data_IF_452312527239
#
_entry.id   IF_452312527239
#
_cell.length_a   1.000
_cell.length_b   1.000
_cell.length_c   1.000
_cell.angle_alpha   90.00
_cell.angle_beta   90.00
_cell.angle_gamma   90.00
#
_symmetry.space_group_name_H-M   'P 1'
#
loop_
_entity.id
_entity.type
_entity.pdbx_description
1 polymer ?
#
# COMPACT_ATOMS: atom_id res chain seq x y z
N UNK A 1 -29.99 18.40 1.06
CA UNK A 1 -28.64 17.76 0.34
C UNK A 1 -29.25 16.58 -0.64
N UNK A 2 -28.69 16.07 -1.75
CA UNK A 2 -28.78 15.01 -1.89
C UNK A 2 -28.56 14.00 -1.82
N UNK A 3 -28.94 12.86 -1.62
CA UNK A 3 -28.40 11.64 -0.85
C UNK A 3 -27.51 10.85 -1.08
N UNK A 4 -26.78 10.15 -0.87
CA UNK A 4 -25.32 9.60 -0.73
C UNK A 4 -25.48 8.66 -1.99
N UNK A 5 -24.75 8.13 -2.94
CA UNK A 5 -25.30 7.37 -3.65
C UNK A 5 -24.12 6.35 -4.45
N UNK A 6 -24.19 5.43 -4.40
CA UNK A 6 -22.89 4.76 -5.12
C UNK A 6 -22.23 4.51 -6.47
N UNK A 7 -21.29 5.83 -6.50
CA UNK A 7 -20.71 5.63 -8.08
C UNK A 7 -19.88 4.89 -8.68
N UNK A 8 -19.13 4.24 -8.41
CA UNK A 8 -18.64 3.30 -8.68
C UNK A 8 -17.85 2.20 -8.01
N UNK A 9 -17.78 0.74 -8.49
CA UNK A 9 -17.82 -0.15 -8.21
C UNK A 9 -16.28 -1.05 -9.15
N UNK A 10 -15.42 -1.22 -8.36
CA UNK A 10 -14.25 -1.85 -8.40
C UNK A 10 -13.79 -3.31 -7.79
N UNK A 11 -13.44 -4.05 -8.41
CA UNK A 11 -12.92 -5.12 -7.87
C UNK A 11 -11.15 -5.84 -8.65
N UNK A 12 -10.07 -6.20 -7.94
CA UNK A 12 -8.83 -6.23 -8.30
C UNK A 12 -8.38 -7.75 -8.03
N UNK A 13 -9.23 -8.19 -8.80
CA UNK A 13 -8.80 -9.83 -8.63
C UNK A 13 -7.90 -11.00 -8.49
N UNK A 14 -6.47 -9.97 -8.93
CA UNK A 14 -4.80 -10.12 -8.01
C UNK A 14 -4.76 -8.86 -7.41
N UNK A 15 -4.39 -8.98 -6.23
CA UNK A 15 -3.44 -8.42 -5.21
C UNK A 15 -2.54 -7.63 -5.85
N UNK A 16 -2.71 -6.41 -6.10
CA UNK A 16 -1.80 -5.03 -6.63
C UNK A 16 -2.07 -5.41 -8.00
N UNK A 17 -3.50 -6.26 -9.04
CA UNK A 17 -3.35 -5.64 -10.53
C UNK A 17 -4.16 -4.84 -10.52
N UNK A 18 -4.34 -3.63 -11.93
CA UNK A 18 -5.45 -3.49 -11.87
C UNK A 18 -6.43 -3.73 -11.55
N UNK A 19 -7.92 -2.44 -11.79
CA UNK A 19 -8.86 -3.17 -11.31
C UNK A 19 -9.64 -2.79 -12.84
N UNK A 20 -10.46 -3.70 -12.20
CA UNK A 20 -12.01 -3.75 -13.02
C UNK A 20 -12.92 -3.21 -12.56
N UNK A 21 -13.57 -1.68 -13.42
CA UNK A 21 -14.72 -1.40 -12.89
C UNK A 21 -16.34 -2.29 -13.40
N UNK A 22 -17.02 -2.40 -12.42
CA UNK A 22 -18.30 -2.96 -12.59
C UNK A 22 -19.34 -2.43 -12.56
N UNK A 23 -20.48 -2.68 -13.01
CA UNK A 23 -21.78 -1.65 -13.39
C UNK A 23 -22.54 -2.46 -11.58
N UNK A 24 -21.96 -3.67 -11.22
CA UNK A 24 -22.73 -4.26 -10.27
C UNK A 24 -21.89 -5.28 -9.61
N UNK A 25 -21.82 -5.95 -8.38
CA UNK A 25 -21.81 -6.72 -7.70
C UNK A 25 -22.00 -7.66 -6.48
N UNK A 26 -21.97 -8.87 -6.78
CA UNK A 26 -22.16 -9.46 -5.18
C UNK A 26 -21.38 -9.08 -4.08
N UNK A 27 -22.36 -8.91 -3.24
CA UNK A 27 -20.86 -9.20 -1.61
C UNK A 27 -21.15 -10.26 -1.11
N UNK A 28 -19.80 -10.67 -0.95
CA UNK A 28 -19.50 -11.94 -0.34
C UNK A 28 -19.09 -11.84 1.61
N UNK A 29 -18.78 -12.49 2.16
CA UNK A 29 -18.12 -12.05 3.19
C UNK A 29 -16.59 -11.86 3.18
N UNK A 30 -16.16 -12.46 1.98
CA UNK A 30 -14.92 -11.95 1.68
C UNK A 30 -14.48 -10.53 1.04
N UNK A 31 -16.06 -9.82 1.06
CA UNK A 31 -15.64 -8.40 0.64
C UNK A 31 -16.66 -8.43 -1.36
N UNK A 32 -16.44 -7.80 -1.78
CA UNK A 32 -17.03 -8.07 -3.69
C UNK A 32 -16.58 -9.88 -4.10
N UNK A 33 -17.29 -10.19 -4.84
CA UNK A 33 -16.67 -11.55 -5.56
C UNK A 33 -15.49 -11.05 -6.08
N UNK A 34 -15.36 -12.17 -6.37
CA UNK A 34 -13.38 -11.96 -7.18
C UNK A 34 -12.72 -10.94 -6.96
N UNK A 35 -12.88 -10.30 -5.84
CA UNK A 35 -11.76 -9.06 -5.21
C UNK A 35 -10.35 -9.36 -4.50
N UNK A 36 -9.61 -9.51 -4.76
CA UNK A 36 -8.62 -10.45 -4.42
C UNK A 36 -8.09 -11.50 -3.65
N UNK A 37 -8.68 -12.42 -5.15
CA UNK A 37 -8.99 -14.07 -4.44
C UNK A 37 -8.07 -14.53 -5.21
N UNK A 38 -6.32 -14.11 -5.80
CA UNK A 38 -5.66 -14.56 -6.01
C UNK A 38 -4.18 -13.25 -5.65
N UNK A 39 -3.21 -13.82 -5.32
CA UNK A 39 -2.21 -13.25 -5.03
C UNK A 39 -0.62 -13.74 -5.81
N UNK A 40 0.58 -13.10 -5.98
CA UNK A 40 1.74 -13.76 -6.48
C UNK A 40 2.42 -13.65 -5.14
N UNK A 41 3.08 -14.80 -5.34
CA UNK A 41 3.73 -14.99 -4.12
C UNK A 41 5.57 -15.66 -4.49
N UNK A 42 6.51 -15.47 -3.89
CA UNK A 42 7.70 -16.34 -4.22
C UNK A 42 7.64 -17.58 -3.67
N UNK A 43 8.76 -18.44 -4.10
CA UNK A 43 8.59 -19.96 -3.45
C UNK A 43 8.46 -20.34 -2.21
N UNK A 44 9.02 -19.31 -1.58
CA UNK A 44 9.05 -19.22 -0.07
C UNK A 44 8.13 -18.54 0.58
N UNK A 45 6.93 -18.71 -0.22
CA UNK A 45 5.78 -18.11 0.07
C UNK A 45 5.37 -16.62 0.87
N UNK A 46 6.71 -15.71 0.50
CA UNK A 46 6.44 -14.37 0.76
C UNK A 46 5.61 -14.00 -0.62
N UNK A 47 4.72 -12.76 -0.39
CA UNK A 47 4.08 -11.96 -1.19
C UNK A 47 4.72 -11.09 -2.05
N UNK A 48 4.44 -11.13 -3.24
CA UNK A 48 4.94 -9.92 -4.15
C UNK A 48 3.96 -8.89 -4.48
N UNK A 49 4.22 -7.66 -4.01
CA UNK A 49 3.15 -7.03 -3.95
C UNK A 49 3.60 -5.58 -4.97
N UNK A 50 2.82 -4.57 -5.32
CA UNK A 50 3.34 -3.20 -6.25
C UNK A 50 4.27 -2.62 -5.42
N UNK A 51 3.85 -2.84 -4.23
CA UNK A 51 5.41 -2.14 -3.14
C UNK A 51 6.61 -2.46 -3.27
N UNK A 52 6.92 -3.61 -3.83
CA UNK A 52 8.42 -3.80 -4.33
C UNK A 52 8.22 -4.40 -5.90
N UNK A 53 7.21 -4.71 -6.69
CA UNK A 53 7.01 -4.59 -7.92
C UNK A 53 6.08 -4.04 -9.06
N UNK A 54 5.95 -2.91 -8.67
CA UNK A 54 5.53 -2.08 -9.80
C UNK A 54 4.32 -2.31 -10.64
N UNK A 55 5.06 -3.39 -11.79
CA UNK A 55 4.73 -3.76 -12.67
C UNK A 55 3.37 -4.86 -12.69
N UNK A 56 3.27 -5.38 -11.27
CA UNK A 56 2.17 -5.54 -10.97
C UNK A 56 0.65 -5.16 -11.33
N UNK A 57 0.87 -3.63 -11.42
CA UNK A 57 -0.12 -2.77 -11.69
C UNK A 57 -0.44 -2.55 -12.98
N UNK A 58 0.09 -3.32 -13.74
CA UNK A 58 -0.08 -3.22 -15.50
C UNK A 58 -0.82 -4.88 -15.68
N UNK A 59 -1.31 -5.37 -14.83
CA UNK A 59 -1.32 -7.27 -15.00
C UNK A 59 -3.03 -6.49 -15.04
N UNK A 60 -3.91 -6.53 -16.54
CA UNK A 60 -5.48 -6.74 -16.66
C UNK A 60 -5.86 -7.85 -16.73
N UNK A 61 -7.37 -7.61 -15.41
CA UNK A 61 -7.88 -8.74 -15.71
C UNK A 61 -9.46 -8.76 -16.55
N UNK A 62 -9.72 -9.85 -17.16
CA UNK A 62 -11.31 -9.49 -17.43
C UNK A 62 -11.58 -10.94 -17.10
N UNK A 63 -12.86 -11.11 -16.22
CA UNK A 63 -13.78 -12.14 -15.52
C UNK A 63 -14.38 -12.87 -16.75
N UNK A 64 -14.15 -13.82 -16.96
CA UNK A 64 -14.92 -15.23 -17.68
C UNK A 64 -15.68 -16.03 -17.01
N UNK A 65 -16.56 -16.71 -17.31
CA UNK A 65 -17.87 -17.38 -16.85
C UNK A 65 -17.27 -18.83 -15.76
N UNK A 66 -15.70 -19.03 -16.18
CA UNK A 66 -15.33 -20.09 -15.15
C UNK A 66 -13.66 -19.53 -14.55
N UNK A 67 -13.43 -18.65 -14.43
CA UNK A 67 -12.35 -17.96 -14.35
C UNK A 67 -12.35 -16.21 -14.33
N UNK A 68 -10.91 -16.27 -15.16
CA UNK A 68 -10.28 -14.59 -15.04
C UNK A 68 -9.09 -15.12 -16.70
N UNK A 69 -9.19 -13.89 -17.90
CA UNK A 69 -8.17 -14.18 -18.89
C UNK A 69 -7.49 -12.92 -18.31
N UNK A 70 -6.48 -12.96 -18.44
CA UNK A 70 -5.04 -11.32 -18.07
C UNK A 70 -4.58 -11.47 -18.80
N UNK A 71 -3.56 -10.30 -18.96
CA UNK A 71 -2.85 -9.75 -20.03
C UNK A 71 -1.99 -8.98 -19.15
N UNK A 72 -1.00 -8.72 -19.75
CA UNK A 72 0.40 -7.69 -19.62
C UNK A 72 1.54 -7.68 -20.71
N UNK A 73 2.17 -6.34 -20.61
CA UNK A 73 2.97 -5.61 -21.54
C UNK A 73 3.52 -6.74 -22.03
N UNK A 74 4.21 -7.07 -23.21
CA UNK A 74 4.76 -7.87 -24.15
C UNK A 74 4.58 -9.36 -23.30
N UNK A 75 3.40 -9.73 -22.73
CA UNK A 75 3.13 -11.38 -22.69
C UNK A 75 2.03 -11.89 -23.46
N UNK A 76 1.90 -12.82 -23.91
CA UNK A 76 0.63 -13.53 -24.69
C UNK A 76 -0.36 -13.57 -23.43
N UNK A 77 -1.49 -13.42 -23.57
CA UNK A 77 -2.72 -13.63 -22.75
C UNK A 77 -2.97 -15.49 -21.96
N UNK A 78 -2.77 -15.00 -20.80
CA UNK A 78 -3.25 -16.69 -19.90
C UNK A 78 -4.70 -16.06 -19.11
N UNK A 79 -5.08 -17.48 -19.76
CA UNK A 79 -6.36 -18.55 -19.64
C UNK A 79 -6.13 -18.70 -18.06
N UNK A 80 -6.82 -18.59 -16.93
CA UNK A 80 -7.05 -19.13 -15.85
C UNK A 80 -8.38 -19.66 -15.46
N UNK A 81 -8.54 -20.89 -15.15
CA UNK A 81 -9.96 -21.63 -14.80
C UNK A 81 -9.71 -21.82 -13.86
N UNK A 82 -11.02 -21.71 -12.77
CA UNK A 82 -10.93 -22.62 -11.63
C UNK A 82 -11.05 -23.78 -11.45
N UNK A 83 -11.70 -24.47 -12.55
CA UNK A 83 -11.30 -26.00 -12.29
C UNK A 83 -10.34 -26.46 -12.73
N UNK A 84 -8.98 -26.21 -12.87
CA UNK A 84 -7.72 -26.43 -13.52
C UNK A 84 -7.01 -26.18 -12.42
N UNK A 85 -7.40 -25.65 -11.37
CA UNK A 85 -6.51 -25.12 -10.28
C UNK A 85 -6.41 -26.23 -9.72
N UNK A 86 -5.19 -26.37 -8.87
CA UNK A 86 -4.34 -27.39 -8.15
C UNK A 86 -5.31 -27.83 -7.13
N UNK A 87 -5.52 -29.10 -6.70
CA UNK A 87 -5.93 -29.71 -5.15
C UNK A 87 -4.75 -29.02 -4.30
N UNK A 88 -3.80 -28.86 -4.52
CA UNK A 88 -3.05 -28.76 -3.55
C UNK A 88 -2.99 -27.29 -2.96
N UNK A 89 -2.17 -27.16 -1.71
CA UNK A 89 -2.14 -26.17 -0.86
C UNK A 89 -0.78 -25.91 -0.29
N UNK A 90 -0.33 -24.90 0.32
CA UNK A 90 0.82 -24.17 0.50
C UNK A 90 0.32 -23.38 1.83
N UNK A 91 0.77 -23.39 2.94
CA UNK A 91 1.30 -22.20 3.84
C UNK A 91 2.09 -20.78 3.22
N UNK A 92 1.45 -19.76 3.49
CA UNK A 92 1.87 -18.56 2.74
C UNK A 92 1.92 -17.61 4.07
N UNK A 93 3.02 -17.13 4.58
CA UNK A 93 3.22 -15.77 5.58
C UNK A 93 2.50 -14.27 5.41
N UNK A 94 1.65 -14.02 5.89
CA UNK A 94 1.33 -12.55 5.93
C UNK A 94 1.25 -12.16 7.17
N UNK A 95 2.66 -11.31 7.10
CA UNK A 95 2.59 -10.59 8.41
C UNK A 95 2.89 -11.79 9.59
N UNK A 96 1.56 -11.50 10.34
CA UNK A 96 1.41 -12.80 11.55
C UNK A 96 0.52 -13.90 11.34
N UNK A 97 -0.29 -13.84 9.98
CA UNK A 97 -0.98 -14.89 9.79
C UNK A 97 -0.12 -15.84 9.03
N UNK A 98 -0.68 -16.83 9.09
CA UNK A 98 -0.20 -17.89 8.09
C UNK A 98 -1.55 -18.17 7.29
N UNK A 99 -1.91 -18.39 5.84
CA UNK A 99 -2.86 -18.71 4.74
C UNK A 99 -2.54 -20.01 4.13
N UNK A 100 -3.21 -20.99 4.36
CA UNK A 100 -3.31 -21.78 3.52
C UNK A 100 -3.98 -21.73 2.11
N UNK A 101 -3.08 -21.29 0.85
CA UNK A 101 -3.14 -20.84 -0.25
C UNK A 101 -3.09 -22.24 -1.10
N UNK A 102 -4.86 -22.17 -2.26
CA UNK A 102 -4.61 -23.23 -3.60
C UNK A 102 -3.41 -22.84 -4.40
N UNK A 103 -2.93 -23.85 -4.73
CA UNK A 103 -1.91 -23.77 -5.93
C UNK A 103 -2.63 -23.44 -7.28
N UNK A 104 -2.11 -22.32 -8.14
CA UNK A 104 -2.07 -22.89 -9.74
C UNK A 104 -1.16 -23.30 -10.15
N UNK A 105 -1.79 -24.23 -11.37
CA UNK A 105 -0.71 -24.89 -12.31
C UNK A 105 0.37 -24.23 -12.45
N UNK A 106 1.46 -25.19 -13.11
CA UNK A 106 3.01 -24.49 -12.89
C UNK A 106 3.13 -23.74 -14.34
N UNK A 107 2.03 -24.34 -15.61
CA UNK A 107 2.24 -22.83 -16.72
C UNK A 107 1.82 -21.77 -16.26
N UNK A 108 0.74 -21.53 -15.17
CA UNK A 108 0.32 -20.32 -14.93
C UNK A 108 1.31 -19.72 -14.01
N UNK A 109 1.98 -20.27 -13.09
CA UNK A 109 3.49 -20.15 -12.56
C UNK A 109 4.31 -19.33 -13.11
N UNK A 110 4.50 -20.39 -14.40
CA UNK A 110 5.68 -19.99 -15.21
C UNK A 110 5.35 -18.47 -16.06
N UNK A 111 4.27 -18.14 -16.13
CA UNK A 111 3.79 -17.09 -16.83
C UNK A 111 4.27 -15.35 -16.07
N UNK A 112 4.40 -15.89 -14.85
CA UNK A 112 3.97 -14.88 -13.64
C UNK A 112 5.80 -14.87 -13.89
N UNK A 113 6.84 -16.05 -13.52
CA UNK A 113 8.10 -16.24 -13.40
C UNK A 113 8.49 -15.11 -14.61
N UNK A 114 8.49 -15.30 -15.80
CA UNK A 114 8.51 -14.55 -16.79
C UNK A 114 8.46 -13.15 -16.79
N UNK A 115 6.53 -12.95 -16.44
CA UNK A 115 6.44 -11.57 -16.41
C UNK A 115 7.61 -10.85 -15.47
N UNK A 116 7.88 -11.01 -14.11
CA UNK A 116 8.68 -10.75 -13.00
C UNK A 116 9.83 -11.14 -13.09
N UNK A 117 10.18 -11.78 -13.99
CA UNK A 117 11.98 -12.12 -14.05
C UNK A 117 12.48 -13.08 -12.71
N UNK A 118 11.69 -13.11 -12.35
CA UNK A 118 12.08 -14.49 -11.10
C UNK A 118 11.04 -15.31 -10.61
N UNK A 119 11.35 -16.69 -9.70
CA UNK A 119 10.42 -17.30 -9.92
C UNK A 119 8.96 -16.74 -8.60
N UNK A 120 8.04 -17.44 -9.56
CA UNK A 120 6.26 -16.76 -8.87
C UNK A 120 5.88 -17.81 -8.91
N UNK A 121 5.08 -17.69 -8.02
CA UNK A 121 3.64 -18.79 -7.56
C UNK A 121 2.55 -17.74 -7.89
N UNK A 122 1.60 -18.11 -8.49
CA UNK A 122 0.40 -17.64 -8.38
C UNK A 122 -0.76 -18.45 -7.48
N UNK A 123 -0.93 -17.77 -6.29
CA UNK A 123 -1.89 -18.73 -5.15
C UNK A 123 -3.32 -18.04 -5.20
N UNK A 124 -4.21 -19.02 -5.22
CA UNK A 124 -5.58 -18.94 -5.33
C UNK A 124 -6.42 -19.03 -3.61
N UNK A 125 -7.26 -17.65 -3.05
CA UNK A 125 -7.74 -18.43 -1.79
C UNK A 125 -9.49 -19.18 -1.50
N UNK A 126 -8.86 -20.39 -2.20
CA UNK A 126 -9.42 -21.21 -2.21
C UNK A 126 -10.53 -22.02 -0.95
N UNK A 127 -11.42 -22.89 -1.28
CA UNK A 127 -12.64 -23.12 0.21
C UNK A 127 -11.43 -23.65 1.54
N UNK A 128 -10.91 -24.09 1.21
CA UNK A 128 -9.66 -24.76 2.68
C UNK A 128 -8.40 -23.17 3.17
N UNK A 129 -8.52 -22.28 2.58
CA UNK A 129 -8.53 -20.64 2.92
C UNK A 129 -9.19 -20.71 4.36
N UNK A 130 -8.38 -20.01 4.92
CA UNK A 130 -8.94 -19.29 5.95
C UNK A 130 -8.28 -18.01 6.30
N UNK A 131 -8.54 -16.92 6.59
CA UNK A 131 -8.18 -15.44 7.58
C UNK A 131 -9.22 -14.85 7.99
N UNK A 132 -8.90 -14.22 9.35
CA UNK A 132 -9.67 -12.96 9.64
C UNK A 132 -9.21 -11.98 9.97
N UNK A 133 -10.31 -11.26 9.80
CA UNK A 133 -10.21 -9.55 10.12
C UNK A 133 -9.49 -9.32 11.84
N UNK A 134 -8.71 -9.02 11.77
CA UNK A 134 -8.43 -8.28 13.41
C UNK A 134 -9.52 -7.76 14.12
N UNK A 135 -9.07 -8.93 15.71
CA UNK A 135 -10.02 -8.91 16.60
C UNK A 135 -12.20 -9.21 16.22
N UNK A 136 -12.15 -9.89 14.65
CA UNK A 136 -13.45 -10.13 14.02
C UNK A 136 -13.64 -10.97 13.55
N UNK A 137 -14.39 -11.81 13.99
CA UNK A 137 -14.85 -13.29 13.18
C UNK A 137 -15.24 -13.30 11.57
N UNK A 138 -15.47 -11.98 10.78
CA UNK A 138 -15.08 -12.18 9.86
C UNK A 138 -14.26 -11.88 9.01
N UNK A 139 -14.25 -13.20 7.30
CA UNK A 139 -12.97 -13.22 6.84
C UNK A 139 -12.55 -12.08 5.99
N UNK A 140 -11.14 -12.03 5.69
CA UNK A 140 -10.61 -11.30 4.78
C UNK A 140 -9.95 -12.64 3.83
N UNK A 141 -10.05 -12.03 2.55
CA UNK A 141 -9.13 -12.58 1.36
C UNK A 141 -7.83 -12.32 1.20
N UNK A 142 -7.09 -11.99 0.18
CA UNK A 142 -5.42 -11.10 0.12
C UNK A 142 -5.38 -9.82 0.19
N UNK A 143 -6.53 -9.21 0.46
CA UNK A 143 -6.81 -7.73 0.79
C UNK A 143 -5.57 -7.56 1.86
N UNK A 144 -5.11 -6.16 2.38
CA UNK A 144 -3.99 -6.09 3.19
C UNK A 144 -4.91 -6.40 4.69
N UNK A 145 -5.43 -5.77 5.16
CA UNK A 145 -6.73 -5.94 6.05
C UNK A 145 -7.93 -5.98 6.46
N UNK A 146 -8.44 -5.25 5.14
CA UNK A 146 -10.03 -5.82 5.53
C UNK A 146 -10.50 -6.12 4.18
N UNK A 147 -11.65 -6.42 3.87
CA UNK A 147 -12.15 -7.04 2.74
C UNK A 147 -12.93 -5.58 1.52
N UNK A 148 -13.02 -4.77 2.37
CA UNK A 148 -13.84 -3.74 1.31
C UNK A 148 -12.82 -2.01 1.92
N UNK A 149 -12.64 -1.34 0.69
CA UNK A 149 -12.41 0.20 1.20
C UNK A 149 -13.32 0.61 0.47
N UNK A 150 -14.09 1.85 0.82
CA UNK A 150 -14.87 2.83 0.58
C UNK A 150 -14.18 3.96 0.64
N UNK A 151 -14.26 4.75 -0.84
CA UNK A 151 -13.77 6.44 -0.87
C UNK A 151 -15.01 7.55 -1.34
N UNK A 152 -15.08 8.43 -0.80
CA UNK A 152 -16.14 9.45 -1.38
C UNK A 152 -15.43 10.27 -2.47
N UNK A 153 -16.23 10.29 -3.81
CA UNK A 153 -15.81 11.34 -5.11
C UNK A 153 -15.07 12.76 -4.47
N UNK A 154 -16.04 13.02 -3.66
CA UNK A 154 -15.94 15.06 -3.01
C UNK A 154 -14.83 14.57 -2.12
N UNK A 155 -14.06 13.50 -1.40
CA UNK A 155 -12.49 13.46 -1.01
C UNK A 155 -11.53 13.53 -2.02
N UNK A 156 -11.69 12.63 -3.29
CA UNK A 156 -10.73 13.05 -3.88
C UNK A 156 -10.51 14.49 -4.64
N UNK A 157 -11.67 14.80 -4.89
CA UNK A 157 -12.02 16.11 -5.75
C UNK A 157 -11.15 17.10 -4.74
N UNK A 158 -11.58 17.20 -3.66
CA UNK A 158 -10.94 17.81 -2.29
C UNK A 158 -9.59 17.71 -2.41
N UNK A 159 -8.40 16.73 -2.68
CA UNK A 159 -7.17 16.21 -2.62
C UNK A 159 -6.77 16.14 -3.69
N UNK A 160 -7.67 16.27 -4.82
CA UNK A 160 -6.86 17.08 -6.34
C UNK A 160 -7.26 18.28 -6.08
N UNK A 161 -7.62 19.65 -5.47
CA UNK A 161 -7.89 20.75 -5.12
C UNK A 161 -6.72 21.40 -4.56
N UNK A 162 -6.20 20.40 -3.45
CA UNK A 162 -4.77 20.95 -2.79
C UNK A 162 -3.90 20.00 -3.37
N UNK A 163 -3.76 18.73 -4.15
CA UNK A 163 -2.69 19.04 -5.34
C UNK A 163 -2.06 20.18 -6.45
N UNK A 164 -0.72 20.68 -6.02
CA UNK A 164 -0.17 21.92 -6.45
C UNK A 164 0.93 21.27 -7.72
N UNK A 165 0.93 19.99 -7.00
CA UNK A 165 2.54 19.62 -8.47
C UNK A 165 1.48 19.33 -9.18
N UNK A 166 2.59 19.11 -10.17
CA UNK A 166 2.36 18.42 -11.68
C UNK A 166 1.16 18.74 -12.30
N UNK A 167 1.15 18.45 -13.70
CA UNK A 167 -0.19 18.59 -14.83
C UNK A 167 -1.11 17.56 -14.44
N UNK A 168 -0.89 16.39 -13.92
CA UNK A 168 -1.83 15.18 -14.01
C UNK A 168 -2.33 14.83 -12.66
N UNK A 169 -3.74 14.50 -13.35
CA UNK A 169 -4.61 14.97 -11.78
C UNK A 169 -4.47 12.91 -11.32
N UNK A 170 -4.54 13.24 -10.27
CA UNK A 170 -4.51 11.67 -8.95
C UNK A 170 -6.03 11.34 -9.41
N UNK A 171 -5.71 9.82 -9.94
CA UNK A 171 -6.67 8.97 -9.82
C UNK A 171 -7.15 8.19 -8.63
N UNK A 172 -8.53 8.41 -8.54
CA UNK A 172 -9.13 7.16 -7.78
C UNK A 172 -8.31 5.78 -7.56
N UNK A 173 -8.05 5.01 -8.76
CA UNK A 173 -7.44 3.98 -8.83
C UNK A 173 -6.26 3.91 -7.65
N UNK A 174 -5.64 4.54 -7.50
CA UNK A 174 -4.23 5.10 -7.14
C UNK A 174 -4.49 4.40 -5.53
N UNK A 175 -5.57 4.89 -4.56
CA UNK A 175 -6.45 4.29 -3.54
C UNK A 175 -7.03 2.91 -3.37
N UNK A 176 -6.74 2.36 -4.71
CA UNK A 176 -7.44 1.13 -5.16
C UNK A 176 -9.27 0.88 -4.16
N UNK A 177 -9.70 1.51 -3.71
CA UNK A 177 -11.43 1.36 -3.12
C UNK A 177 -11.99 0.42 -3.87
N UNK A 178 -12.67 -0.28 -3.52
CA UNK A 178 -13.93 -1.02 -3.66
C UNK A 178 -15.28 -0.49 -4.52
N UNK A 179 -15.20 0.85 -3.19
CA UNK A 179 -16.86 1.47 -3.36
C UNK A 179 -16.62 2.31 -3.52
N UNK A 180 -17.08 3.55 -4.40
CA UNK A 180 -16.90 4.74 -4.57
C UNK A 180 -18.04 5.36 -4.24
N UNK A 181 -18.42 6.52 -3.61
CA UNK A 181 -19.89 7.03 -3.90
C UNK A 181 -19.25 8.48 -3.48
N UNK A 182 -20.67 8.98 -3.78
CA UNK A 182 -20.77 10.64 -4.58
C UNK A 182 -22.24 11.33 -3.75
N UNK A 183 -22.71 12.39 -3.83
CA UNK A 183 -23.20 13.18 -3.37
C UNK A 183 -22.96 13.47 -1.29
N UNK A 184 -22.08 13.22 -1.31
CA UNK A 184 -21.80 13.65 0.17
C UNK A 184 -20.67 14.49 -0.05
N UNK A 185 -20.23 15.68 1.59
CA UNK A 185 -19.62 16.66 1.49
C UNK A 185 -17.95 15.52 1.54
N UNK A 186 -17.00 15.98 1.27
CA UNK A 186 -15.49 15.62 1.17
C UNK A 186 -15.66 15.26 2.95
N UNK A 187 -14.58 14.02 2.34
CA UNK A 187 -14.66 13.79 3.92
C UNK A 187 -15.58 12.89 4.40
N UNK A 188 -16.88 12.96 4.03
CA UNK A 188 -17.91 12.29 4.98
C UNK A 188 -18.16 11.34 5.03
N UNK A 189 -17.16 10.48 4.65
CA UNK A 189 -16.66 8.80 5.46
C UNK A 189 -16.57 8.92 6.21
N UNK A 190 -15.73 9.62 7.08
CA UNK A 190 -15.09 9.90 8.20
C UNK A 190 -15.81 9.96 9.60
N UNK A 191 -17.64 10.28 9.13
CA UNK A 191 -18.38 10.30 10.41
C UNK A 191 -19.51 8.97 10.26
N UNK A 192 -19.09 8.16 9.02
CA UNK A 192 -19.91 6.99 9.34
C UNK A 192 -19.41 5.93 10.15
N UNK A 193 -20.44 5.39 10.44
CA UNK A 193 -20.29 4.27 11.48
C UNK A 193 -20.57 2.79 11.02
N UNK A 194 -22.06 3.01 10.34
CA UNK A 194 -22.58 1.84 9.56
C UNK A 194 -23.74 2.26 8.51
N UNK A 195 -23.74 1.98 7.76
CA UNK A 195 -24.01 2.25 6.35
C UNK A 195 -24.90 0.82 5.47
N UNK A 196 -25.99 1.42 4.87
CA UNK A 196 -26.56 0.69 4.18
C UNK A 196 -26.62 1.08 2.50
N UNK A 197 -26.52 0.16 1.57
CA UNK A 197 -26.21 0.88 0.07
C UNK A 197 -27.13 -0.57 -0.45
N UNK A 198 -28.12 -0.11 -1.30
CA UNK A 198 -29.26 -1.23 -1.74
C UNK A 198 -29.48 -2.04 -0.20
N UNK A 199 -29.32 -3.41 -0.58
CA UNK A 199 -29.54 -4.23 0.45
C UNK A 199 -28.96 -4.27 1.29
N UNK A 200 -27.64 -4.26 1.04
CA UNK A 200 -26.38 -4.64 2.02
C UNK A 200 -26.00 -3.70 3.05
N UNK A 201 -26.06 -4.20 4.45
CA UNK A 201 -25.40 -3.08 4.90
C UNK A 201 -24.07 -3.37 5.50
N UNK A 202 -23.33 -2.51 5.67
CA UNK A 202 -21.58 -2.24 6.08
C UNK A 202 -21.49 -1.46 7.44
N UNK A 203 -20.49 -2.53 8.39
CA UNK A 203 -19.65 -1.82 9.34
C UNK A 203 -18.83 -1.13 8.95
N UNK A 204 -18.31 0.46 9.24
CA UNK A 204 -17.29 1.02 8.98
C UNK A 204 -16.01 0.71 10.08
N UNK A 205 -15.06 0.17 10.02
CA UNK A 205 -14.48 -0.31 10.95
C UNK A 205 -13.49 0.34 11.47
N UNK A 206 -12.41 1.09 10.31
CA UNK A 206 -11.27 1.83 10.71
C UNK A 206 -11.11 2.98 9.47
N UNK A 207 -10.84 4.12 9.53
CA UNK A 207 -10.05 4.66 8.75
C UNK A 207 -8.57 3.57 8.01
N UNK A 208 -8.87 4.07 6.83
CA UNK A 208 -7.69 3.45 5.77
C UNK A 208 -6.48 4.41 5.76
N UNK A 209 -5.28 3.95 6.22
CA UNK A 209 -4.18 4.08 6.49
C UNK A 209 -3.38 3.87 5.16
N UNK A 210 -3.31 5.16 4.51
CA UNK A 210 -2.23 5.24 2.99
C UNK A 210 -0.65 4.65 3.11
N UNK A 211 -0.03 4.50 2.56
CA UNK A 211 1.42 3.02 2.06
C UNK A 211 1.81 3.89 1.27
N UNK A 212 3.00 3.61 0.67
CA UNK A 212 3.61 4.03 -1.22
C UNK A 212 3.10 3.51 -2.09
N UNK A 213 1.94 2.62 -1.65
CA UNK A 213 1.89 2.11 -3.02
C UNK A 213 1.00 3.32 -3.74
N UNK A 214 0.00 4.42 -3.10
CA UNK A 214 -0.82 5.29 -3.52
C UNK A 214 0.09 6.12 -4.10
N UNK A 215 1.51 5.89 -4.83
CA UNK A 215 2.71 6.90 -5.16
C UNK A 215 2.59 6.05 -6.53
N UNK A 216 2.23 4.81 -6.88
CA UNK A 216 2.83 4.42 -7.95
C UNK A 216 1.26 5.00 -8.64
N UNK A 217 2.10 5.05 -10.16
CA UNK A 217 1.07 5.22 -11.24
C UNK A 217 0.31 3.80 -11.60
N UNK A 218 -1.14 3.93 -11.56
CA UNK A 218 -1.70 2.18 -12.29
C UNK A 218 -1.63 2.46 -13.55
N UNK A 219 -1.27 3.02 -14.53
CA UNK A 219 -0.81 2.74 -15.80
C UNK A 219 0.53 2.88 -16.78
N UNK A 220 1.40 3.44 -15.33
CA UNK A 220 2.53 3.32 -16.29
C UNK A 220 3.39 2.64 -14.97
N UNK A 221 3.08 2.06 -13.98
CA UNK A 221 4.03 1.34 -12.61
C UNK A 221 4.62 2.44 -12.22
N UNK A 222 5.44 3.76 -12.43
CA UNK A 222 6.05 4.43 -11.97
C UNK A 222 6.06 4.86 -10.90
N UNK A 223 6.53 4.72 -9.83
CA UNK A 223 6.70 6.03 -8.65
C UNK A 223 6.92 7.41 -8.87
N UNK A 224 6.02 7.66 -7.80
CA UNK A 224 6.05 9.15 -8.33
C UNK A 224 7.59 9.89 -7.39
N UNK A 225 7.97 10.76 -7.84
CA UNK A 225 9.26 11.22 -7.60
C UNK A 225 9.15 12.13 -6.12
N UNK A 226 8.25 12.77 -6.11
CA UNK A 226 7.80 13.52 -4.66
C UNK A 226 6.68 12.76 -3.73
N UNK A 227 6.61 11.26 -3.77
CA UNK A 227 5.87 10.60 -3.32
C UNK A 227 4.30 11.03 -3.09
N UNK A 228 3.93 11.93 -4.21
CA UNK A 228 2.63 12.07 -4.10
C UNK A 228 1.69 10.78 -4.56
N UNK A 229 0.21 11.04 -4.07
CA UNK A 229 -0.46 11.82 -3.56
C UNK A 229 -0.34 11.91 -1.86
N UNK A 230 1.06 10.89 -1.07
CA UNK A 230 0.78 10.89 -0.02
C UNK A 230 1.14 12.30 0.89
N UNK A 231 2.57 12.77 0.40
CA UNK A 231 2.43 14.39 0.31
C UNK A 231 1.79 14.96 0.98
N UNK A 232 1.24 15.39 -0.09
CA UNK A 232 -0.28 16.22 -0.26
C UNK A 232 -1.42 16.10 0.93
N UNK A 233 -1.84 14.29 1.21
CA UNK A 233 -2.33 14.04 1.81
C UNK A 233 -2.18 14.71 3.66
N UNK A 234 -0.62 14.64 3.81
CA UNK A 234 0.38 14.60 4.66
C UNK A 234 0.06 15.89 5.53
N UNK A 235 0.13 16.71 4.46
CA UNK A 235 -0.40 18.56 5.26
C UNK A 235 -1.43 18.89 5.79
N UNK A 236 -2.45 17.53 5.84
CA UNK A 236 -4.43 17.72 6.50
C UNK A 236 -4.62 17.00 6.50
N UNK A 237 -4.26 15.33 6.92
CA UNK A 237 -5.04 13.95 6.70
C UNK A 237 -3.71 13.20 7.45
N UNK A 238 -3.19 13.90 8.36
CA UNK A 238 -2.02 13.16 9.25
C UNK A 238 -2.65 13.15 10.39
N UNK A 239 -2.74 12.00 11.37
CA UNK A 239 -2.53 11.71 12.48
C UNK A 239 -1.22 12.22 13.56
N UNK A 240 -2.03 13.02 14.72
CA UNK A 240 -0.49 12.29 15.62
C UNK A 240 0.40 11.16 15.92
N UNK A 241 0.39 10.08 15.28
CA UNK A 241 1.25 8.93 14.98
C UNK A 241 1.91 8.54 14.08
N UNK A 242 1.72 9.43 13.03
CA UNK A 242 2.10 10.15 12.52
C UNK A 242 1.51 8.98 10.66
N UNK A 243 0.32 8.10 10.77
CA UNK A 243 -0.38 7.49 10.01
C UNK A 243 -1.34 8.78 8.71
N UNK A 244 -1.38 8.63 7.50
CA UNK A 244 -2.14 9.30 7.17
C UNK A 244 -3.46 8.64 6.39
N UNK A 245 -4.29 9.08 6.69
CA UNK A 245 -5.60 8.85 5.77
C UNK A 245 -6.44 9.24 5.50
N UNK A 246 -7.00 8.32 4.52
CA UNK A 246 -7.70 8.24 2.73
C UNK A 246 -8.64 7.35 3.15
N UNK A 247 -9.75 7.95 2.89
CA UNK A 247 -11.13 6.65 2.92
C UNK A 247 -10.80 5.56 4.11
N UNK A 248 -12.31 4.71 4.47
CA UNK A 248 -12.95 3.99 5.26
C UNK A 248 -12.94 2.60 4.65
N UNK A 249 -12.40 1.64 5.36
CA UNK A 249 -12.42 0.07 5.65
C UNK A 249 -13.94 -0.23 6.06
N UNK A 250 -14.24 -1.35 5.19
CA UNK A 250 -15.60 -1.95 5.59
C UNK A 250 -15.18 -3.65 5.69
N UNK A 251 -16.57 -3.90 6.54
CA UNK A 251 -16.96 -4.99 6.42
C UNK A 251 -18.34 -5.04 6.33
N UNK A 252 -18.90 -6.39 5.63
CA UNK A 252 -20.30 -6.66 5.14
C UNK A 252 -20.78 -7.05 6.16
N UNK A 253 -21.97 -7.02 6.50
CA UNK A 253 -22.92 -7.43 7.61
C UNK A 253 -23.98 -8.76 7.50
N UNK A 254 -24.42 -8.71 5.91
CA UNK A 254 -24.72 -9.50 5.19
C UNK A 254 -24.36 -9.77 3.94
N UNK A 255 -25.02 -10.64 2.95
CA UNK A 255 -24.93 -10.90 1.28
C UNK A 255 -25.75 -10.32 0.80
N UNK A 256 -25.30 -10.09 -0.48
CA UNK A 256 -26.48 -9.02 -1.15
C UNK A 256 -26.37 -8.56 -2.68
N UNK A 257 -27.09 -8.38 -3.44
CA UNK A 257 -26.40 -7.40 -4.66
C UNK A 257 -26.52 -6.21 -4.83
N UNK A 258 -25.02 -5.15 -4.92
CA UNK A 258 -25.05 -3.80 -5.08
C UNK A 258 -25.07 -3.54 -6.30
N UNK A 259 -25.30 -1.94 -7.05
CA UNK A 259 -25.06 -1.59 -8.45
C UNK A 259 -25.17 -0.14 -8.09
N UNK A 260 -24.20 0.11 -9.10
CA UNK A 260 -24.17 1.63 -9.64
C UNK A 260 -25.33 2.64 -9.59
N UNK A 261 -25.69 3.17 -8.92
CA UNK A 261 -27.03 4.29 -8.76
C UNK A 261 -27.30 3.83 -7.25
N UNK A 262 -27.22 2.99 -6.68
CA UNK A 262 -27.91 2.27 -5.56
C UNK A 262 -27.87 3.44 -4.37
N UNK A 263 -29.16 3.65 -3.44
CA UNK A 263 -29.33 4.94 -2.71
C UNK A 263 -28.15 4.48 -1.71
N UNK A 264 -27.50 5.38 -1.06
CA UNK A 264 -26.88 4.94 0.82
C UNK A 264 -27.34 5.94 1.61
N UNK A 265 -27.66 4.92 2.57
CA UNK A 265 -28.07 5.69 3.88
C UNK A 265 -27.26 5.30 4.96
N UNK A 266 -27.39 6.44 5.98
CA UNK A 266 -26.38 6.78 6.87
C UNK A 266 -27.20 6.14 8.26
N UNK A 267 -27.10 4.77 8.42
CA UNK A 267 -27.95 4.07 9.67
C UNK A 267 -27.23 4.68 11.13
N UNK A 268 -25.99 4.67 11.55
CA UNK A 268 -25.41 4.83 12.23
C UNK A 268 -23.91 6.22 11.76
N UNK A 269 -23.73 7.14 12.83
CA UNK A 269 -22.48 8.07 12.98
C UNK A 269 -21.55 7.63 13.78
N UNK A 270 -20.18 8.05 13.52
CA UNK A 270 -19.11 8.37 14.73
C UNK A 270 -18.05 9.60 14.50
N UNK A 271 -17.58 9.63 15.02
CA UNK A 271 -16.64 11.19 15.77
C UNK A 271 -15.53 10.95 14.35
N UNK A 272 -15.62 11.76 13.55
CA UNK A 272 -14.11 11.98 12.61
C UNK A 272 -13.22 12.22 13.35
N UNK A 273 -11.88 11.26 12.91
CA UNK A 273 -10.43 11.66 13.09
C UNK A 273 -10.42 12.45 13.36
N UNK A 274 -9.56 13.34 14.48
CA UNK A 274 -8.34 14.38 14.72
C UNK A 274 -6.94 14.52 13.81
N UNK A 275 -6.85 15.55 13.12
CA UNK A 275 -5.71 15.61 12.37
C UNK A 275 -4.91 16.79 13.15
N UNK A 276 -3.30 16.09 13.18
CA UNK A 276 -2.45 17.01 13.94
C UNK A 276 -1.73 18.19 12.40
N UNK A 277 -2.33 19.00 12.02
CA UNK A 277 -1.74 19.99 10.66
C UNK A 277 -0.34 20.31 11.77
N UNK A 278 0.68 19.97 12.02
CA UNK A 278 1.71 21.23 11.74
C UNK A 278 1.87 22.25 11.21
N UNK A 279 1.07 23.35 11.73
CA UNK A 279 0.68 24.79 11.20
C UNK A 279 2.21 25.31 10.91
N UNK A 280 3.26 25.24 9.71
CA UNK A 280 4.28 26.12 9.31
C UNK A 280 4.02 27.38 10.40
N UNK A 281 4.50 27.48 11.34
CA UNK A 281 4.73 28.33 11.74
C UNK A 281 5.74 29.70 11.04
N UNK A 282 5.31 30.11 10.24
CA UNK A 282 6.01 31.66 9.37
C UNK A 282 6.54 32.34 10.40
N UNK A 283 7.81 31.53 10.81
CA UNK A 283 8.69 32.23 12.08
C UNK A 283 9.03 33.59 10.98
N UNK A 284 8.69 34.71 10.56
CA UNK A 284 9.51 35.56 10.24
C UNK A 284 10.18 36.37 10.88
N UNK A 285 11.84 35.13 11.26
CA UNK A 285 13.19 35.47 11.62
C UNK A 285 13.59 36.85 10.62
N UNK A 286 13.09 37.77 11.33
CA UNK A 286 14.17 38.89 10.40
C UNK A 286 15.17 39.00 11.25
N UNK A 287 16.44 38.60 10.75
CA UNK A 287 17.47 38.71 11.00
C UNK A 287 18.37 38.70 10.05
N UNK A 288 18.92 39.20 9.47
CA UNK A 288 20.33 39.39 8.74
C UNK A 288 21.50 38.93 9.05
N UNK A 289 21.51 37.78 8.17
CA UNK A 289 22.86 37.18 8.67
C UNK A 289 23.61 36.38 7.13
N UNK A 290 24.02 37.79 6.58
CA UNK A 290 24.56 36.73 5.28
C UNK A 290 25.55 35.57 5.46
N UNK A 291 24.84 34.32 5.17
CA UNK A 291 25.85 33.12 5.19
C UNK A 291 25.96 32.75 3.54
N UNK A 292 27.51 32.93 3.57
CA UNK A 292 28.15 32.86 2.12
C UNK A 292 27.55 31.44 1.59
N UNK A 293 26.89 31.15 0.21
CA UNK A 293 26.59 30.21 -0.30
C UNK A 293 28.66 29.27 -0.98
N UNK A 294 28.78 28.45 0.44
CA UNK A 294 29.77 27.57 -0.08
C UNK A 294 28.63 26.40 -0.77
N UNK A 295 28.59 26.20 -1.88
CA UNK A 295 28.07 24.90 -2.38
C UNK A 295 29.79 24.17 -2.47
N UNK A 296 29.73 23.49 -1.36
CA UNK A 296 30.45 22.31 -1.36
C UNK A 296 29.58 21.25 -2.09
N UNK A 297 30.51 20.87 -3.68
CA UNK A 297 30.14 19.85 -4.48
C UNK A 297 30.41 18.53 -3.60
N UNK A 298 29.36 17.99 -2.97
CA UNK A 298 29.07 16.68 -2.95
C UNK A 298 29.35 15.42 -4.08
N UNK A 299 30.77 15.08 -4.03
CA UNK A 299 31.00 14.57 -4.79
C UNK A 299 30.04 12.85 -5.25
N UNK A 300 29.10 13.16 -6.01
CA UNK A 300 28.01 11.59 -5.85
C UNK A 300 28.86 10.54 -6.26
N UNK A 301 29.19 9.61 -5.67
CA UNK A 301 30.11 8.45 -6.24
C UNK A 301 28.75 7.98 -6.72
N UNK A 302 29.24 7.33 -8.54
CA UNK A 302 28.40 6.37 -8.98
C UNK A 302 28.22 4.99 -8.61
N UNK A 303 28.74 4.63 -8.00
CA UNK A 303 28.53 3.59 -7.38
C UNK A 303 29.24 3.40 -5.67
N UNK A 304 28.65 3.74 -5.22
CA UNK A 304 28.57 3.52 -3.34
C UNK A 304 28.99 2.62 -2.81
N UNK A 305 30.11 2.39 -1.57
CA UNK A 305 30.22 0.99 -1.17
C UNK A 305 29.36 1.53 0.15
N UNK A 306 28.29 0.21 0.01
CA UNK A 306 27.62 -0.01 1.50
C UNK A 306 28.04 -1.43 2.30
N UNK A 307 27.89 -0.57 3.57
CA UNK A 307 28.56 -1.53 4.68
C UNK A 307 26.87 -1.39 5.69
N UNK A 308 26.92 -2.84 5.54
CA UNK A 308 25.32 -3.25 6.71
C UNK A 308 26.24 -4.19 7.68
N UNK A 309 26.82 -2.84 9.31
CA UNK A 309 27.55 -3.56 9.88
C UNK A 309 27.08 -4.59 11.00
N UNK A 310 25.69 -4.26 11.13
CA UNK A 310 24.99 -5.42 11.69
C UNK A 310 24.43 -6.60 11.33
N UNK A 311 24.81 -6.77 9.93
CA UNK A 311 24.96 -8.17 9.40
C UNK A 311 26.32 -8.19 8.71
N UNK A 312 27.53 -8.11 9.28
CA UNK A 312 29.13 -8.15 8.39
C UNK A 312 29.12 -7.96 7.08
N UNK A 313 28.15 -7.20 6.33
CA UNK A 313 28.10 -7.39 4.78
C UNK A 313 28.39 -5.77 4.06
N UNK A 314 28.85 -6.52 3.11
CA UNK A 314 29.75 -5.05 2.11
C UNK A 314 28.94 -5.50 1.05
N UNK A 315 28.56 -4.46 -0.20
CA UNK A 315 28.38 -4.33 -1.00
C UNK A 315 28.85 -2.99 -1.93
N UNK A 316 28.69 -3.65 -3.09
CA UNK A 316 28.72 -2.01 -4.20
C UNK A 316 27.40 -1.94 -4.34
N UNK A 317 27.07 -0.89 -4.18
CA UNK A 317 25.27 -0.14 -4.26
C UNK A 317 25.48 1.04 -5.63
N UNK A 318 24.24 0.93 -5.89
CA UNK A 318 23.84 2.83 -6.60
C UNK A 318 23.49 3.70 -6.03
N UNK A 319 22.96 5.24 -6.82
CA UNK A 319 22.11 5.96 -6.28
C UNK A 319 21.16 5.82 -7.09
N UNK A 320 20.53 5.12 -7.18
CA UNK A 320 19.02 5.39 -8.05
C UNK A 320 17.99 4.18 -6.97
N UNK A 321 18.41 2.95 -6.19
CA UNK A 321 17.49 2.48 -5.57
C UNK A 321 17.95 2.58 -3.70
N UNK A 322 16.97 2.91 -3.18
CA UNK A 322 17.10 2.74 -1.96
C UNK A 322 17.84 2.06 -0.93
N UNK A 323 18.70 2.14 0.26
CA UNK A 323 19.66 1.28 1.53
C UNK A 323 18.89 -0.13 1.66
N UNK A 324 17.21 0.01 1.82
CA UNK A 324 16.99 -1.43 2.10
C UNK A 324 16.51 -1.97 0.83
N UNK A 325 16.14 -1.54 -0.43
CA UNK A 325 16.23 -2.37 -1.69
C UNK A 325 17.61 -3.09 -1.91
N UNK A 326 18.71 -2.13 -1.83
CA UNK A 326 19.98 -2.77 -1.89
C UNK A 326 20.26 -4.03 -1.02
N UNK A 327 19.69 -3.51 -0.12
CA UNK A 327 20.02 -4.79 1.18
C UNK A 327 19.34 -5.90 1.10
N UNK A 328 17.81 -6.11 0.42
CA UNK A 328 17.03 -6.84 0.16
C UNK A 328 17.77 -7.87 -1.07
N UNK A 329 18.26 -6.96 -2.14
CA UNK A 329 18.93 -7.65 -3.17
C UNK A 329 20.00 -8.73 -3.06
N UNK A 330 20.64 -7.77 -1.80
CA UNK A 330 21.92 -8.71 -1.21
C UNK A 330 21.41 -9.88 -0.41
N UNK A 331 20.35 -10.15 -0.04
CA UNK A 331 19.62 -11.81 0.44
C UNK A 331 20.00 -11.20 2.03
N UNK A 332 19.64 -9.95 2.59
CA UNK A 332 19.40 -9.50 3.97
C UNK A 332 18.13 -9.21 4.07
N UNK A 333 17.83 -9.68 5.28
CA UNK A 333 16.56 -9.79 5.89
C UNK A 333 16.49 -8.28 6.96
N UNK A 334 15.81 -7.44 5.96
CA UNK A 334 16.01 -5.95 6.75
C UNK A 334 14.90 -5.47 7.21
N UNK A 335 14.58 -5.15 8.51
CA UNK A 335 13.08 -4.88 8.93
C UNK A 335 12.50 -3.56 8.12
N UNK A 336 11.21 -3.91 7.60
CA UNK A 336 10.20 -2.77 7.09
C UNK A 336 8.89 -2.83 6.95
N UNK A 337 7.92 -2.05 7.12
CA UNK A 337 6.59 -2.29 6.65
C UNK A 337 6.04 -0.82 5.73
N UNK A 338 5.87 0.20 5.49
CA UNK A 338 5.16 1.21 4.64
C UNK A 338 5.97 1.18 3.71
N UNK A 339 7.59 0.97 3.50
CA UNK A 339 8.89 1.39 2.34
C UNK A 339 8.34 2.79 1.92
N UNK A 340 7.77 3.81 2.41
CA UNK A 340 7.82 5.10 2.30
C UNK A 340 8.19 6.19 3.46
N UNK A 341 8.67 5.44 4.74
CA UNK A 341 9.57 6.10 5.58
C UNK A 341 8.65 7.10 6.47
N UNK A 342 7.45 6.52 6.36
CA UNK A 342 6.31 6.80 7.27
C UNK A 342 6.16 6.40 8.64
N UNK A 343 6.30 4.94 8.87
CA UNK A 343 6.44 4.10 9.80
C UNK A 343 7.20 3.59 10.73
N UNK A 344 8.05 4.38 10.56
CA UNK A 344 9.97 4.62 10.97
C UNK A 344 10.36 2.26 11.59
N UNK A 345 9.80 1.26 10.86
CA UNK A 345 9.76 -0.24 10.80
C UNK A 345 11.23 -0.05 9.92
N UNK A 346 11.79 0.70 9.37
CA UNK A 346 12.62 0.70 8.31
C UNK A 346 14.47 1.24 9.00
N UNK A 347 14.00 1.88 10.58
CA UNK A 347 15.23 2.73 10.97
C UNK A 347 16.30 2.27 11.22
N UNK A 348 17.48 2.62 10.98
CA UNK A 348 18.40 2.20 11.15
C UNK A 348 19.60 3.35 11.38
N UNK A 349 20.78 3.34 12.12
CA UNK A 349 21.74 4.49 12.65
C UNK A 349 22.56 4.32 10.95
N UNK A 350 23.03 5.83 10.76
CA UNK A 350 23.89 6.65 9.71
C UNK A 350 25.35 6.23 10.76
N UNK A 351 26.62 5.91 10.58
CA UNK A 351 27.45 5.98 10.91
C UNK A 351 28.70 6.84 10.07
N UNK A 352 28.78 6.71 9.03
CA UNK A 352 29.43 7.09 8.15
C UNK A 352 28.74 7.55 6.63
N UNK A 353 29.00 8.11 5.78
CA UNK A 353 28.29 8.85 4.25
C UNK A 353 27.42 9.52 4.94
N UNK A 354 27.19 10.00 2.96
CA UNK A 354 25.84 11.00 3.40
C UNK A 354 24.67 10.10 2.08
N UNK A 355 23.42 10.53 2.77
CA UNK A 355 22.13 9.97 2.32
C UNK A 355 21.20 10.83 1.94
N UNK A 356 20.42 10.71 0.55
CA UNK A 356 19.34 11.54 0.14
C UNK A 356 18.44 11.04 0.95
N UNK A 357 17.59 11.85 1.58
CA UNK A 357 16.45 11.04 2.17
C UNK A 357 15.57 12.18 2.03
N UNK A 358 14.16 10.98 1.30
CA UNK A 358 12.91 11.84 0.41
C UNK A 358 12.24 11.91 1.34
N UNK A 359 12.18 11.12 2.76
CA UNK A 359 10.96 11.18 3.79
C UNK A 359 11.76 10.55 5.32
N UNK A 360 11.24 11.64 6.55
CA UNK A 360 11.58 11.61 7.67
C UNK A 360 10.70 11.13 8.47
N UNK A 361 9.81 10.87 8.48
CA UNK A 361 8.44 11.11 8.88
C UNK A 361 8.45 9.99 10.12
N UNK A 362 8.83 8.60 9.91
CA UNK A 362 9.25 7.83 11.01
C UNK A 362 10.38 7.94 12.01
N UNK A 363 10.74 8.64 11.79
CA UNK A 363 12.18 9.74 12.97
C UNK A 363 11.22 10.89 14.26
N UNK A 364 11.31 10.45 15.29
CA UNK A 364 11.28 11.70 16.51
C UNK A 364 12.54 12.93 15.87
N UNK A 365 12.15 13.73 16.20
CA UNK A 365 13.10 15.13 16.17
C UNK A 365 14.05 14.24 17.07
N UNK A 366 14.48 13.63 18.33
CA UNK A 366 15.69 13.25 18.93
C UNK A 366 16.32 12.40 18.24
N UNK A 367 15.64 11.65 17.17
CA UNK A 367 16.34 10.33 16.69
C UNK A 367 16.67 11.05 15.49
N UNK A 368 16.42 11.94 14.92
CA UNK A 368 16.98 12.49 13.84
C UNK A 368 18.41 13.34 14.08
N UNK A 369 18.23 13.79 15.38
CA UNK A 369 19.51 14.45 15.73
C UNK A 369 20.30 13.14 16.15
N UNK A 370 20.04 12.06 16.86
CA UNK A 370 20.91 11.02 17.03
C UNK A 370 21.73 10.08 15.52
N UNK A 371 21.01 11.00 14.41
CA UNK A 371 22.11 10.39 13.46
C UNK A 371 21.11 8.97 13.05
N UNK A 372 19.67 8.76 12.72
CA UNK A 372 18.67 8.32 12.97
C UNK A 372 18.17 8.21 11.17
N UNK A 373 18.50 7.42 10.42
CA UNK A 373 18.34 7.49 8.73
C UNK A 373 16.69 6.51 8.95
N UNK A 374 16.11 6.72 7.96
CA UNK A 374 15.28 5.38 7.57
C UNK A 374 15.65 4.70 6.18
N UNK A 375 16.24 3.14 6.27
CA UNK A 375 16.48 2.92 4.98
C UNK A 375 15.92 2.56 3.64
N UNK A 376 14.33 2.58 4.14
CA UNK A 376 13.76 2.49 2.91
C UNK A 376 13.13 3.95 2.16
N UNK A 377 13.81 4.88 1.96
CA UNK A 377 13.26 6.56 2.22
C UNK A 377 14.66 7.21 1.49
N UNK A 378 15.96 6.60 1.63
CA UNK A 378 17.35 6.61 1.76
C UNK A 378 17.85 6.53 0.65
N UNK A 379 18.49 7.60 -0.47
CA UNK A 379 19.45 6.96 -1.25
C UNK A 379 20.97 7.03 -1.32
N UNK A 380 22.34 6.32 -0.95
CA UNK A 380 23.49 6.74 -1.02
C UNK A 380 23.97 7.61 -1.65
N UNK A 381 24.44 8.73 -1.79
CA UNK A 381 25.28 9.60 -2.38
C UNK A 381 26.72 9.76 -2.39
N UNK A 382 27.34 9.27 -1.39
CA UNK A 382 28.69 8.41 -0.77
C UNK A 382 28.71 7.05 -0.72
N UNK A 383 29.95 6.47 -0.39
CA UNK A 383 29.76 5.14 0.70
C UNK A 383 28.98 5.32 1.07
N UNK A 384 28.60 4.07 2.30
CA UNK A 384 27.83 4.44 3.43
C UNK A 384 27.86 3.56 4.72
N UNK A 385 28.21 3.87 5.79
CA UNK A 385 27.80 2.68 6.86
C UNK A 385 26.64 2.56 7.95
N UNK A 386 26.19 1.56 7.67
CA UNK A 386 24.73 1.91 8.54
C UNK A 386 24.58 0.65 9.34
N UNK A 387 24.48 0.76 10.76
CA UNK A 387 23.87 0.22 12.08
C UNK A 387 22.75 0.05 11.94
N UNK A 388 22.29 -1.25 12.36
CA UNK A 388 20.70 -1.62 12.62
C UNK A 388 20.62 -1.47 14.36
N UNK A 389 19.73 -0.84 14.70
CA UNK A 389 19.46 -1.09 16.56
C UNK A 389 19.27 -1.96 17.08
N UNK A 390 20.06 -2.43 17.96
CA UNK A 390 19.46 -3.93 18.79
C UNK A 390 17.97 -3.34 18.71
N UNK A 391 17.23 -4.39 18.30
CA UNK A 391 15.55 -4.40 18.94
C UNK A 391 15.56 -5.39 19.74
N UNK A 392 15.10 -4.87 21.53
CA UNK A 392 14.37 -5.87 22.08
C UNK A 392 13.42 -6.29 21.44
N UNK A 393 13.48 -7.80 21.42
CA UNK A 393 12.13 -8.48 21.38
C UNK A 393 11.19 -7.87 22.45
N UNK A 394 10.01 -7.58 21.75
CA UNK A 394 8.98 -6.89 22.75
C UNK A 394 8.97 -8.02 23.47
N UNK A 395 9.27 -8.26 24.81
CA UNK A 395 8.69 -9.69 25.62
C UNK A 395 7.41 -9.56 25.76
N UNK A 396 7.61 -11.07 25.23
CA UNK A 396 5.85 -11.53 25.41
C UNK A 396 6.21 -11.70 27.37
N UNK A 397 5.64 -10.54 27.53
CA UNK A 397 5.23 -10.44 29.22
C UNK A 397 3.90 -10.53 29.36
N UNK A 398 3.66 -11.81 30.29
CA UNK A 398 1.98 -12.63 30.72
C UNK A 398 1.17 -11.44 31.03
N UNK A 399 0.20 -11.29 30.57
CA UNK A 399 -1.08 -10.90 31.43
C UNK A 399 -2.53 -11.57 30.12
#
# INVERSE_FOLDING_TARGET
MSQAMLQNIYVYPIKSSASIELSNSWVEELGLAFDRRFVVASPDGQFITARTQPTLCLIQASLTATGLTIVAPNMPALVIEYHHLCQGYIAVNLWNDTINAQQCRKNINQWFSHYLQKPCLLLFFGSDSQRFVKNKNSQVGFADAYPLLLISQASLDNLNKQYKADTTTISMTQFRPNIVVNNCDAFAEDNWQHIRIGEVEFEITTPCTRCIFTTINPKTSEKHQQQEPLNTLKSYRQLANGDILFGQNLVALNQGHIKRGDSLEVLKRQTAPVFTVKSKSVIHATKTTQVKKDSTLTVKTKKPVLTFTSFNKTITGNNKQTLLEQGEDAGLVLPYSCRGGMCGSCKVKLEQGEVEQICQDGLSDEEQQQGYILSCSCTPLTDVVISHPVRKRRNISDE
#
